data_IF_859664761597
#
_entry.id   IF_859664761597
#
_cell.length_a   1.000
_cell.length_b   1.000
_cell.length_c   1.000
_cell.angle_alpha   90.00
_cell.angle_beta   90.00
_cell.angle_gamma   90.00
#
_symmetry.space_group_name_H-M   'P 1'
#
loop_
_entity.id
_entity.type
_entity.pdbx_description
1 polymer ?
#
# COMPACT_ATOMS: atom_id res chain seq x y z
N UNK A 1 15.97 -44.98 -30.08
CA UNK A 1 15.83 -44.00 -30.45
C UNK A 1 14.45 -43.12 -30.06
N UNK A 2 14.63 -42.35 -28.95
CA UNK A 2 13.47 -42.45 -28.30
C UNK A 2 12.55 -40.91 -28.78
N UNK A 3 11.73 -40.49 -29.20
CA UNK A 3 11.09 -39.26 -29.69
C UNK A 3 10.88 -38.34 -28.26
N UNK A 4 11.50 -36.80 -29.15
CA UNK A 4 11.30 -35.44 -27.96
C UNK A 4 9.62 -35.02 -27.95
N UNK A 5 9.57 -35.11 -26.54
CA UNK A 5 8.34 -34.29 -26.16
C UNK A 5 8.84 -32.78 -25.99
N UNK A 6 7.58 -31.92 -26.92
CA UNK A 6 8.37 -30.36 -26.82
C UNK A 6 7.19 -30.17 -25.79
N UNK A 7 8.02 -29.41 -25.08
CA UNK A 7 6.56 -28.76 -23.85
C UNK A 7 6.32 -27.13 -24.90
N UNK A 8 4.82 -27.45 -24.99
CA UNK A 8 4.17 -26.71 -24.93
C UNK A 8 3.92 -25.37 -24.51
N UNK A 9 4.32 -24.20 -24.61
CA UNK A 9 4.32 -22.84 -23.66
C UNK A 9 2.71 -22.64 -23.69
N UNK A 10 2.40 -22.35 -22.64
CA UNK A 10 0.59 -21.93 -22.20
C UNK A 10 1.27 -20.45 -22.21
N UNK A 11 0.52 -19.60 -22.86
CA UNK A 11 0.37 -18.41 -22.58
C UNK A 11 -0.54 -18.03 -21.11
N UNK A 12 -0.57 -17.00 -20.58
CA UNK A 12 -0.89 -16.48 -19.48
C UNK A 12 -2.28 -16.08 -19.66
N UNK A 13 -3.58 -16.37 -19.64
CA UNK A 13 -5.08 -15.32 -19.95
C UNK A 13 -4.68 -14.10 -20.22
N UNK A 14 -4.45 -13.13 -20.99
CA UNK A 14 -4.61 -12.15 -20.65
C UNK A 14 -6.14 -11.20 -20.24
N UNK A 15 -5.71 -10.54 -19.20
CA UNK A 15 -6.79 -10.08 -18.23
C UNK A 15 -7.27 -8.86 -19.29
N UNK A 16 -8.83 -9.20 -19.44
CA UNK A 16 -9.62 -7.93 -20.08
C UNK A 16 -9.12 -6.36 -19.96
N UNK A 17 -8.77 -5.61 -20.72
CA UNK A 17 -8.23 -4.17 -20.43
C UNK A 17 -9.41 -3.40 -20.67
N UNK A 18 -9.92 -3.11 -19.16
CA UNK A 18 -11.23 -2.41 -18.90
C UNK A 18 -10.47 -0.58 -19.90
N UNK A 19 -11.40 -0.07 -20.27
CA UNK A 19 -11.39 1.51 -21.10
C UNK A 19 -12.13 2.16 -20.00
N UNK A 20 -11.32 2.26 -19.32
CA UNK A 20 -11.91 3.58 -18.26
C UNK A 20 -11.98 4.72 -19.17
N UNK A 21 -13.20 5.04 -19.30
CA UNK A 21 -13.56 6.48 -19.41
C UNK A 21 -12.65 7.40 -18.52
N UNK A 22 -11.44 8.37 -19.30
CA UNK A 22 -11.03 9.01 -18.39
C UNK A 22 -11.53 10.38 -18.29
N UNK A 23 -11.89 11.01 -17.09
CA UNK A 23 -12.62 11.87 -16.83
C UNK A 23 -12.07 13.55 -17.61
N UNK A 24 -12.37 14.01 -17.56
CA UNK A 24 -11.90 15.18 -17.87
C UNK A 24 -10.83 15.77 -17.44
N UNK A 25 -9.58 15.36 -17.88
CA UNK A 25 -8.32 15.94 -17.63
C UNK A 25 -8.42 17.19 -16.88
N UNK A 26 -8.76 18.55 -16.98
CA UNK A 26 -8.97 19.89 -16.16
C UNK A 26 -9.15 19.81 -15.22
N UNK A 27 -9.39 18.39 -14.42
CA UNK A 27 -9.29 17.97 -12.83
C UNK A 27 -7.99 18.10 -12.53
N UNK A 28 -6.83 17.51 -13.28
CA UNK A 28 -5.56 17.15 -12.50
C UNK A 28 -5.00 17.99 -12.37
N UNK A 29 -4.65 18.44 -10.68
CA UNK A 29 -4.19 19.87 -10.53
C UNK A 29 -2.49 19.47 -10.17
N UNK A 30 -1.69 18.57 -10.59
CA UNK A 30 -0.26 18.71 -11.06
C UNK A 30 0.14 18.82 -12.39
N UNK A 31 -0.57 19.70 -13.42
CA UNK A 31 -0.34 19.68 -14.51
C UNK A 31 -0.70 20.92 -14.81
N UNK A 32 -0.01 22.21 -15.40
CA UNK A 32 -0.06 23.19 -15.67
C UNK A 32 -0.96 23.62 -17.23
N UNK A 33 -1.34 24.58 -17.71
CA UNK A 33 -1.64 25.11 -18.73
C UNK A 33 -0.88 24.57 -19.86
N UNK A 34 0.25 24.59 -19.83
CA UNK A 34 1.27 23.84 -21.01
C UNK A 34 1.43 22.29 -20.62
N UNK A 35 0.73 21.89 -19.82
CA UNK A 35 1.29 20.20 -19.56
C UNK A 35 2.42 20.17 -18.90
N UNK A 36 2.75 20.99 -18.17
CA UNK A 36 4.23 20.38 -17.12
C UNK A 36 3.79 19.97 -16.18
N UNK A 37 4.34 19.19 -15.52
CA UNK A 37 3.91 18.85 -14.04
C UNK A 37 5.07 19.94 -13.10
N UNK A 38 3.83 19.88 -11.90
CA UNK A 38 4.45 20.73 -10.79
C UNK A 38 4.04 20.44 -9.30
N UNK A 39 4.40 20.53 -8.49
CA UNK A 39 3.76 20.30 -7.20
C UNK A 39 2.63 21.18 -6.44
N UNK A 40 1.74 20.98 -6.34
CA UNK A 40 0.29 21.68 -6.12
C UNK A 40 0.71 23.19 -4.95
N UNK A 41 0.54 24.27 -5.29
CA UNK A 41 1.02 25.60 -4.13
C UNK A 41 -0.36 25.32 -3.01
N UNK A 42 -0.03 25.07 -2.40
CA UNK A 42 -0.78 24.60 -0.51
C UNK A 42 -0.59 26.22 0.57
N UNK A 43 0.32 26.93 0.03
CA UNK A 43 0.78 28.20 1.22
C UNK A 43 -0.96 28.73 1.63
N UNK A 44 -1.64 29.01 0.76
CA UNK A 44 -3.20 29.83 0.71
C UNK A 44 -4.01 28.76 1.82
N UNK A 45 -3.77 27.34 1.66
CA UNK A 45 -4.43 26.69 2.56
C UNK A 45 -4.43 27.01 4.13
N UNK A 46 -5.69 26.93 4.83
CA UNK A 46 -5.56 26.28 5.90
C UNK A 46 -4.93 25.51 6.47
N UNK A 47 -4.01 25.04 7.33
CA UNK A 47 -3.66 24.45 8.11
C UNK A 47 -4.73 23.44 9.18
N UNK A 48 -5.30 21.66 8.64
CA UNK A 48 -6.36 21.53 9.64
C UNK A 48 -5.89 20.36 9.94
N UNK A 49 -6.20 19.45 11.09
CA UNK A 49 -6.42 17.93 11.35
C UNK A 49 -6.59 17.56 9.98
N UNK A 50 -5.49 16.56 9.88
CA UNK A 50 -5.68 15.33 8.61
C UNK A 50 -5.88 14.19 9.22
N UNK A 51 -6.47 13.38 8.76
CA UNK A 51 -6.31 11.52 8.82
C UNK A 51 -6.09 11.27 7.53
N UNK A 52 -5.69 10.06 7.39
CA UNK A 52 -5.67 9.14 6.44
C UNK A 52 -5.51 7.35 6.84
N UNK A 53 -6.53 6.53 6.16
CA UNK A 53 -6.30 5.59 6.35
C UNK A 53 -6.21 4.59 5.09
N UNK A 54 -5.33 4.40 4.88
CA UNK A 54 -4.92 2.77 4.00
C UNK A 54 -4.77 1.27 4.50
N UNK A 55 -5.03 0.37 3.53
CA UNK A 55 -4.98 -0.79 4.24
C UNK A 55 -5.00 -1.76 2.67
N UNK A 56 -3.97 -3.09 3.38
CA UNK A 56 -3.64 -3.88 2.20
C UNK A 56 -3.64 -5.31 2.85
N UNK A 57 -2.99 -6.55 1.99
CA UNK A 57 -2.81 -7.61 2.55
C UNK A 57 -2.04 -8.52 2.30
N UNK A 58 -0.54 -9.36 2.33
CA UNK A 58 0.16 -10.38 1.88
C UNK A 58 -0.93 -11.42 1.58
N UNK A 59 -1.10 -12.23 0.46
CA UNK A 59 -1.26 -13.45 0.68
C UNK A 59 -0.02 -14.52 0.85
N UNK A 60 -0.12 -15.53 1.66
CA UNK A 60 0.60 -16.60 1.75
C UNK A 60 0.33 -17.96 1.74
N UNK A 61 1.47 -19.30 1.61
CA UNK A 61 1.08 -20.10 2.31
C UNK A 61 0.78 -20.49 3.69
N UNK A 62 -0.14 -21.30 4.10
CA UNK A 62 -0.28 -21.52 5.52
C UNK A 62 0.76 -21.82 6.42
N UNK A 63 2.15 -22.94 5.67
CA UNK A 63 3.42 -22.64 6.91
C UNK A 63 3.51 -21.45 6.82
N UNK A 64 3.85 -20.82 6.08
CA UNK A 64 4.37 -19.08 5.86
C UNK A 64 3.90 -18.43 7.00
N UNK A 65 2.74 -18.24 7.45
CA UNK A 65 1.75 -17.46 8.07
C UNK A 65 1.98 -18.23 9.70
N UNK A 66 2.22 -19.41 9.88
CA UNK A 66 2.71 -20.29 11.00
C UNK A 66 3.89 -19.88 11.76
N UNK A 67 4.29 -19.94 10.84
CA UNK A 67 5.94 -19.40 10.74
C UNK A 67 6.38 -17.98 11.59
N UNK A 68 5.27 -16.91 11.15
CA UNK A 68 4.95 -15.53 11.22
C UNK A 68 4.68 -15.70 12.79
N UNK A 69 3.74 -16.46 12.99
CA UNK A 69 3.00 -16.41 14.10
C UNK A 69 3.63 -16.92 15.59
N UNK A 70 4.34 -17.84 15.32
CA UNK A 70 5.49 -18.24 15.88
C UNK A 70 6.26 -17.73 16.51
N UNK A 71 7.34 -16.60 16.04
CA UNK A 71 8.10 -16.03 16.16
C UNK A 71 9.13 -16.58 15.61
N UNK A 72 9.33 -17.52 15.18
CA UNK A 72 10.25 -18.67 14.72
C UNK A 72 11.12 -18.23 13.25
N UNK A 73 10.33 -17.20 12.79
CA UNK A 73 11.32 -16.69 11.28
C UNK A 73 12.68 -16.44 12.05
N UNK A 74 13.42 -17.33 10.62
CA UNK A 74 14.93 -16.90 10.89
C UNK A 74 15.69 -15.48 11.10
N UNK A 75 14.59 -14.19 10.49
CA UNK A 75 14.94 -12.93 10.26
C UNK A 75 14.25 -12.08 12.08
N UNK A 76 13.59 -13.23 12.66
CA UNK A 76 13.15 -12.63 13.71
C UNK A 76 11.82 -11.87 13.50
N UNK A 77 11.50 -10.74 14.59
CA UNK A 77 10.36 -10.12 14.44
C UNK A 77 9.70 -9.88 13.44
N UNK A 78 9.01 -10.18 12.17
CA UNK A 78 8.71 -10.09 11.24
C UNK A 78 7.88 -8.67 11.01
N UNK A 79 6.62 -8.98 11.95
CA UNK A 79 5.63 -7.85 12.07
C UNK A 79 6.25 -6.74 12.50
N UNK A 80 6.79 -6.75 13.94
CA UNK A 80 7.79 -5.45 14.11
C UNK A 80 8.42 -5.32 13.49
N UNK A 81 9.67 -5.52 12.90
CA UNK A 81 10.59 -4.86 11.56
C UNK A 81 9.76 -4.75 10.55
N UNK A 82 8.85 -5.36 10.40
CA UNK A 82 7.73 -4.50 9.08
C UNK A 82 7.26 -2.99 9.44
N UNK A 83 6.38 -3.14 11.14
CA UNK A 83 5.70 -2.01 11.31
C UNK A 83 6.95 -0.93 11.48
N UNK A 84 8.13 -1.28 12.10
CA UNK A 84 9.14 -0.18 11.94
C UNK A 84 8.83 0.59 10.63
N UNK A 85 9.29 -0.46 9.56
CA UNK A 85 9.62 0.06 8.31
C UNK A 85 8.27 0.66 7.44
N UNK A 86 7.60 0.29 7.57
CA UNK A 86 5.99 1.57 7.68
C UNK A 86 6.17 2.50 7.65
N UNK A 87 6.19 2.90 9.29
CA UNK A 87 6.28 4.28 9.78
C UNK A 87 7.68 4.83 9.56
N UNK A 88 8.15 4.33 9.17
CA UNK A 88 9.49 4.99 8.29
C UNK A 88 9.13 5.42 6.95
N UNK A 89 8.94 4.50 6.18
CA UNK A 89 7.97 5.05 4.76
C UNK A 89 7.31 6.14 4.64
N UNK A 90 6.55 6.17 5.83
CA UNK A 90 5.00 7.43 5.79
C UNK A 90 5.81 8.68 5.94
N UNK A 91 7.24 8.55 6.59
CA UNK A 91 8.07 10.24 7.16
C UNK A 91 9.18 10.08 5.34
N UNK A 92 8.80 9.19 4.43
CA UNK A 92 9.56 9.52 3.29
C UNK A 92 8.90 9.50 2.22
N UNK A 93 7.15 9.64 2.36
CA UNK A 93 6.80 9.71 0.72
C UNK A 93 6.99 10.86 0.33
N UNK A 94 7.59 12.06 0.43
CA UNK A 94 8.15 12.86 -0.13
C UNK A 94 9.35 12.58 -1.16
N UNK A 95 10.04 11.42 -0.73
CA UNK A 95 11.23 11.35 -1.14
C UNK A 95 11.26 10.26 -2.07
N UNK A 96 9.89 9.66 -1.82
CA UNK A 96 9.46 8.49 -3.39
C UNK A 96 8.38 8.76 -4.31
N UNK A 97 7.08 9.92 -4.32
CA UNK A 97 6.27 10.17 -4.55
C UNK A 97 6.50 11.56 -5.11
N UNK A 98 7.03 11.90 -6.22
CA UNK A 98 8.00 13.05 -6.90
C UNK A 98 6.99 14.38 -6.58
N UNK A 99 5.55 14.49 -6.69
CA UNK A 99 5.11 15.48 -6.38
C UNK A 99 4.58 15.32 -5.07
N UNK A 100 4.52 14.95 -3.79
CA UNK A 100 4.08 14.89 -2.79
C UNK A 100 4.88 16.29 -1.89
N UNK A 101 4.18 16.35 -1.07
CA UNK A 101 4.63 17.69 0.20
C UNK A 101 5.61 16.88 1.13
N UNK A 102 6.30 17.48 1.30
CA UNK A 102 7.15 17.19 2.90
C UNK A 102 6.15 17.41 4.04
N UNK A 103 5.42 16.43 5.00
CA UNK A 103 4.97 17.04 5.65
C UNK A 103 5.50 16.42 7.28
N UNK A 104 5.05 17.23 8.27
CA UNK A 104 5.27 16.65 9.73
C UNK A 104 4.59 16.05 9.82
N UNK A 105 4.42 15.00 10.13
CA UNK A 105 3.38 13.69 10.47
C UNK A 105 3.42 13.62 12.11
N UNK A 106 2.60 13.63 12.41
CA UNK A 106 1.79 13.71 14.37
C UNK A 106 1.62 12.69 14.82
N UNK A 107 1.03 11.70 14.15
CA UNK A 107 0.80 10.48 13.85
C UNK A 107 1.14 9.27 13.20
N UNK A 108 1.66 8.16 13.27
CA UNK A 108 1.23 6.82 12.68
C UNK A 108 1.23 5.81 13.31
N UNK A 109 0.16 5.22 12.86
CA UNK A 109 -0.23 3.83 13.85
C UNK A 109 -0.15 2.93 12.39
N UNK A 110 0.57 1.27 12.71
CA UNK A 110 0.22 0.34 11.54
C UNK A 110 -0.50 -0.85 12.65
N UNK A 111 -1.29 -1.64 12.17
CA UNK A 111 -1.74 -2.95 12.58
C UNK A 111 -1.52 -3.93 11.54
N UNK A 112 -1.75 -4.99 12.23
CA UNK A 112 -1.57 -6.17 11.49
C UNK A 112 -2.57 -7.52 11.75
N UNK A 113 -3.26 -7.82 11.13
CA UNK A 113 -4.44 -8.71 11.60
C UNK A 113 -3.77 -10.15 10.73
N UNK A 114 -3.62 -11.60 11.43
CA UNK A 114 -3.67 -12.54 10.92
C UNK A 114 -4.64 -13.29 10.33
N UNK A 115 -4.87 -13.61 9.09
CA UNK A 115 -5.63 -14.08 8.66
C UNK A 115 -5.75 -15.73 8.21
N UNK A 116 -6.38 -16.46 8.68
CA UNK A 116 -6.05 -18.24 8.31
C UNK A 116 -6.68 -18.25 7.07
N UNK A 117 -6.39 -19.47 6.05
CA UNK A 117 -6.81 -19.94 5.00
C UNK A 117 -8.62 -20.19 5.33
N UNK A 118 -9.39 -20.22 4.70
CA UNK A 118 -10.88 -21.07 5.00
C UNK A 118 -11.33 -21.24 3.51
N UNK A 119 -12.29 -21.97 2.72
CA UNK A 119 -12.75 -22.40 1.63
C UNK A 119 -12.83 -21.25 0.33
N UNK A 120 -12.89 -19.60 0.90
CA UNK A 120 -12.61 -18.45 0.21
C UNK A 120 -11.77 -17.52 0.40
N UNK A 121 -10.84 -17.74 1.27
CA UNK A 121 -9.69 -17.08 1.51
C UNK A 121 -8.06 -17.81 1.64
N UNK A 122 -7.51 -17.23 1.09
CA UNK A 122 -6.11 -17.61 1.53
C UNK A 122 -5.80 -17.07 2.49
N UNK A 123 -4.56 -18.25 3.26
CA UNK A 123 -3.25 -17.49 4.43
C UNK A 123 -3.28 -16.09 4.16
N UNK A 124 -3.54 -14.76 5.01
CA UNK A 124 -2.56 -13.99 4.83
C UNK A 124 -2.72 -12.60 6.00
N UNK A 125 -1.67 -11.59 5.75
CA UNK A 125 -1.61 -10.83 7.10
C UNK A 125 -1.92 -9.73 6.76
N UNK A 126 -3.41 -9.08 6.75
CA UNK A 126 -3.85 -7.71 6.91
C UNK A 126 -2.79 -6.80 7.28
N UNK A 127 -2.74 -5.20 6.75
CA UNK A 127 -1.74 -4.32 6.75
C UNK A 127 -3.03 -3.13 6.88
N UNK A 128 -3.07 -2.56 8.07
CA UNK A 128 -3.66 -1.18 8.37
C UNK A 128 -2.79 -0.16 8.94
N UNK A 129 -2.77 1.44 8.10
CA UNK A 129 -1.98 2.31 8.26
C UNK A 129 -2.97 3.56 8.78
N UNK A 130 -3.07 4.13 9.72
CA UNK A 130 -3.38 5.32 9.98
C UNK A 130 -2.08 6.14 10.37
N UNK A 131 -2.16 7.62 9.24
CA UNK A 131 -1.42 8.36 9.55
C UNK A 131 -2.35 9.95 9.61
N UNK A 132 -1.40 10.92 10.17
CA UNK A 132 -2.20 11.75 10.82
C UNK A 132 -1.23 13.45 10.38
N UNK A 133 -1.59 14.36 10.31
CA UNK A 133 -0.79 15.53 10.55
C UNK A 133 -1.70 16.84 11.14
N UNK A 134 -1.18 17.84 11.13
CA UNK A 134 -1.64 19.33 10.80
C UNK A 134 -1.28 19.71 9.82
N UNK A 135 -1.80 20.33 8.96
CA UNK A 135 -1.42 20.72 7.75
C UNK A 135 -2.38 21.53 6.36
N UNK A 136 -1.66 21.82 5.50
CA UNK A 136 -2.61 22.21 4.66
C UNK A 136 -2.46 21.33 3.84
N UNK A 137 -2.35 19.92 3.33
CA UNK A 137 -2.48 18.96 2.87
C UNK A 137 -3.00 17.45 3.47
N UNK A 138 -3.51 17.04 2.70
CA UNK A 138 -3.90 15.30 3.28
C UNK A 138 -2.84 14.93 3.30
N UNK A 139 -2.96 13.32 3.33
CA UNK A 139 -2.06 12.14 4.15
C UNK A 139 -2.12 11.08 3.91
N UNK A 140 -2.86 11.14 2.67
CA UNK A 140 -3.53 9.44 2.03
C UNK A 140 -2.27 8.60 1.65
N UNK A 141 -1.13 9.76 0.93
CA UNK A 141 0.02 9.05 0.06
C UNK A 141 0.83 8.31 1.25
N UNK A 142 0.92 9.30 2.36
CA UNK A 142 2.13 8.84 3.62
C UNK A 142 1.14 7.26 3.84
N UNK A 143 -0.23 7.32 4.19
CA UNK A 143 -1.44 5.85 4.68
C UNK A 143 -0.78 4.61 3.77
N UNK A 144 -1.02 4.97 2.25
CA UNK A 144 -0.87 3.93 1.42
C UNK A 144 0.73 3.80 1.08
N UNK A 145 1.96 4.17 1.61
CA UNK A 145 3.10 4.19 1.29
C UNK A 145 3.00 3.70 2.53
N UNK A 146 3.25 3.61 3.82
CA UNK A 146 3.31 2.78 4.87
C UNK A 146 2.51 1.25 4.67
N UNK A 147 1.86 1.36 4.22
CA UNK A 147 1.06 0.04 3.97
C UNK A 147 1.63 -0.99 2.88
N UNK A 148 1.96 -0.16 1.91
CA UNK A 148 2.93 -1.06 0.73
C UNK A 148 4.05 -1.64 1.22
N UNK A 149 5.15 -0.71 2.10
CA UNK A 149 6.49 -0.89 2.49
C UNK A 149 6.05 -1.97 4.07
N UNK A 150 5.78 -2.05 4.19
CA UNK A 150 5.35 -2.61 5.61
C UNK A 150 4.75 -4.06 5.04
N UNK A 151 4.13 -4.66 3.85
CA UNK A 151 4.08 -5.49 3.84
C UNK A 151 5.05 -6.49 3.03
N UNK A 152 5.81 -4.96 1.96
CA UNK A 152 6.97 -5.54 1.15
C UNK A 152 7.62 -5.55 2.12
N UNK A 153 8.28 -5.28 3.33
CA UNK A 153 8.70 -5.89 4.44
C UNK A 153 8.82 -7.40 4.74
N UNK A 154 7.10 -7.57 4.96
CA UNK A 154 6.82 -8.83 5.11
C UNK A 154 7.46 -10.10 4.02
N UNK A 155 7.24 -9.23 3.04
CA UNK A 155 7.95 -10.11 1.93
C UNK A 155 9.30 -10.65 1.52
N UNK A 156 10.25 -9.48 2.26
CA UNK A 156 11.51 -9.43 2.17
C UNK A 156 12.22 -10.75 3.15
N UNK A 157 11.57 -10.42 4.62
CA UNK A 157 11.86 -11.19 5.76
C UNK A 157 11.35 -13.23 5.11
N UNK A 158 9.92 -12.73 4.53
CA UNK A 158 9.49 -14.63 4.60
C UNK A 158 9.99 -15.18 2.96
N UNK A 159 10.45 -14.32 2.02
CA UNK A 159 10.60 -15.02 0.10
C UNK A 159 11.93 -15.94 0.32
N UNK A 160 12.94 -16.15 1.78
CA UNK A 160 13.31 -17.21 1.55
C UNK A 160 12.60 -18.77 1.65
N UNK A 161 11.33 -18.61 2.10
CA UNK A 161 10.65 -19.91 2.12
C UNK A 161 8.84 -20.01 1.42
N UNK A 162 8.99 -18.83 0.97
CA UNK A 162 7.78 -18.57 0.38
C UNK A 162 7.91 -17.30 -0.64
N UNK A 163 8.26 -17.85 -2.21
CA UNK A 163 8.28 -16.48 -2.91
C UNK A 163 7.00 -16.41 -4.03
N UNK A 164 5.67 -16.89 -3.41
CA UNK A 164 4.81 -16.96 -4.12
C UNK A 164 3.99 -16.17 -4.11
N UNK A 165 3.76 -15.34 -2.38
CA UNK A 165 3.46 -14.08 -1.42
C UNK A 165 2.97 -13.32 -2.39
N UNK A 166 1.88 -12.58 -2.71
CA UNK A 166 1.32 -11.65 -3.20
C UNK A 166 0.90 -10.78 -2.33
N UNK A 167 1.53 -9.39 -2.55
CA UNK A 167 0.43 -8.45 -1.81
C UNK A 167 -0.78 -7.51 -2.93
N UNK A 168 -1.71 -7.62 -2.23
CA UNK A 168 -3.10 -6.93 -3.15
C UNK A 168 -3.77 -6.47 -2.20
N UNK A 169 -4.85 -5.52 -2.62
CA UNK A 169 -6.08 -4.91 -2.16
C UNK A 169 -5.92 -3.97 -1.11
N UNK A 170 -4.43 -3.38 -1.97
CA UNK A 170 -3.43 -1.69 -1.23
C UNK A 170 -4.69 -0.98 -1.69
N UNK A 171 -4.79 -0.14 -1.07
CA UNK A 171 -6.16 1.17 -1.28
C UNK A 171 -6.57 1.54 0.19
N UNK A 172 -6.68 3.35 -0.52
CA UNK A 172 -7.46 4.14 0.51
C UNK A 172 -8.67 3.77 1.31
N UNK A 173 -9.03 3.81 2.78
CA UNK A 173 -9.74 3.05 3.59
C UNK A 173 -10.83 4.56 3.45
N UNK A 174 -10.33 5.26 4.14
CA UNK A 174 -10.56 6.73 4.77
C UNK A 174 -9.68 7.86 4.58
N UNK A 175 -10.17 8.91 4.26
CA UNK A 175 -9.70 10.11 4.58
C UNK A 175 -10.76 11.16 5.31
N UNK A 176 -9.85 12.01 6.47
CA UNK A 176 -10.80 13.24 7.01
C UNK A 176 -10.20 14.64 7.01
N UNK A 177 -11.01 15.51 6.99
CA UNK A 177 -10.43 17.22 7.16
C UNK A 177 -10.30 17.61 5.57
N UNK A 178 -9.80 18.90 5.76
CA UNK A 178 -9.43 19.84 4.65
C UNK A 178 -10.77 19.97 3.78
N UNK A 179 -10.26 21.13 2.79
CA UNK A 179 -11.92 21.08 2.26
C UNK A 179 -13.07 20.53 1.55
N UNK A 180 -12.32 19.32 0.84
CA UNK A 180 -12.98 18.07 0.21
C UNK A 180 -13.89 17.46 1.20
N UNK A 181 -13.60 17.68 3.10
CA UNK A 181 -14.63 16.56 3.83
C UNK A 181 -13.87 15.44 3.60
N UNK A 182 -14.67 14.65 4.25
CA UNK A 182 -14.40 13.10 4.40
C UNK A 182 -14.60 11.85 3.20
N UNK A 183 -13.78 11.23 3.57
CA UNK A 183 -14.14 10.07 2.11
C UNK A 183 -13.92 8.65 2.88
N UNK A 184 -14.90 7.72 2.90
CA UNK A 184 -14.76 6.40 3.07
C UNK A 184 -15.06 5.13 1.91
N UNK A 185 -14.28 4.48 1.67
CA UNK A 185 -14.22 3.44 0.53
C UNK A 185 -15.81 2.62 0.83
N UNK A 186 -16.65 2.27 -0.13
CA UNK A 186 -17.47 1.56 -0.24
C UNK A 186 -16.95 0.01 0.30
N UNK A 187 -17.62 -0.48 1.38
CA UNK A 187 -17.65 -1.73 1.72
C UNK A 187 -17.97 -3.03 0.35
#
# INVERSE_FOLDING_TARGET
MMPSVRKGSVKPPLHPIYFVTIPDMSQLTHFDAQGQAHMVDVASKAATHRVGIAGGRIEMLPTTLALIESGSARKGDVLGIARVAGIMAAKKTSDLIPLCHPLALTRVAIEFQVIHASDHKASSVGCTATVETVGPTGVEMEALTAVQVALLTIYDMCKAVDRGMVITDCKLLEKHGGKSGSFVAGA
#
